data_IF_211908287937
#
_entry.id   IF_211908287937
#
_cell.length_a   1.000
_cell.length_b   1.000
_cell.length_c   1.000
_cell.angle_alpha   90.00
_cell.angle_beta   90.00
_cell.angle_gamma   90.00
#
_symmetry.space_group_name_H-M   'P 1'
#
loop_
_entity.id
_entity.type
_entity.pdbx_description
1 polymer ?
#
# COMPACT_ATOMS: atom_id res chain seq x y z
N UNK A 1 27.24 3.07 4.35
CA UNK A 1 25.32 2.97 4.08
C UNK A 1 25.31 1.55 4.44
N UNK A 2 23.87 0.88 4.70
CA UNK A 2 23.87 -0.19 4.97
C UNK A 2 21.80 -0.53 5.04
N UNK A 3 22.04 -1.78 3.80
CA UNK A 3 20.45 -1.81 3.15
C UNK A 3 19.93 -3.26 3.98
N UNK A 4 18.36 -3.10 4.19
CA UNK A 4 17.25 -4.29 4.41
C UNK A 4 17.14 -4.90 3.54
N UNK A 5 16.58 -5.99 2.90
CA UNK A 5 16.07 -6.36 2.19
C UNK A 5 14.68 -7.24 2.48
N UNK A 6 13.69 -6.72 1.70
CA UNK A 6 12.41 -7.42 2.08
C UNK A 6 12.06 -8.09 0.80
N UNK A 7 12.42 -9.60 0.85
CA UNK A 7 12.08 -10.71 -0.54
C UNK A 7 10.84 -10.97 -0.39
N UNK A 8 10.09 -10.56 -1.58
CA UNK A 8 9.00 -11.59 -1.45
C UNK A 8 9.12 -12.88 -1.94
N UNK A 9 9.39 -13.64 -1.24
CA UNK A 9 9.43 -15.39 -1.11
C UNK A 9 8.57 -16.52 -1.92
N UNK A 10 7.66 -15.56 -2.35
CA UNK A 10 6.14 -16.73 -2.67
C UNK A 10 6.12 -16.33 -4.50
N UNK A 11 7.02 -15.32 -5.27
CA UNK A 11 7.52 -15.16 -6.14
C UNK A 11 8.67 -15.94 -6.24
N UNK A 12 9.04 -16.93 -7.41
CA UNK A 12 9.25 -17.80 -8.05
C UNK A 12 10.47 -17.11 -8.43
N UNK A 13 10.65 -15.80 -9.70
CA UNK A 13 11.62 -14.69 -9.80
C UNK A 13 12.80 -14.58 -8.35
N UNK A 14 12.24 -14.36 -7.56
CA UNK A 14 13.55 -13.70 -6.22
C UNK A 14 14.26 -14.85 -6.28
N UNK A 15 14.12 -16.39 -6.62
CA UNK A 15 15.42 -17.45 -6.04
C UNK A 15 16.44 -17.29 -6.49
N UNK A 16 16.19 -16.74 -8.12
CA UNK A 16 16.91 -16.05 -9.40
C UNK A 16 17.45 -14.55 -9.14
N UNK A 17 16.95 -13.82 -8.56
CA UNK A 17 17.10 -12.42 -8.43
C UNK A 17 17.98 -11.92 -7.32
N UNK A 18 17.76 -12.61 -5.65
CA UNK A 18 18.66 -12.47 -4.74
C UNK A 18 19.92 -12.25 -5.31
N UNK A 19 20.13 -13.41 -5.37
CA UNK A 19 21.48 -13.91 -5.66
C UNK A 19 22.27 -12.54 -6.46
N UNK A 20 21.65 -12.13 -7.51
CA UNK A 20 22.17 -11.19 -8.46
C UNK A 20 22.41 -9.93 -7.24
N UNK A 21 21.22 -9.48 -6.64
CA UNK A 21 21.17 -8.42 -5.88
C UNK A 21 22.53 -8.02 -4.70
N UNK A 22 22.13 -9.07 -4.44
CA UNK A 22 23.86 -9.60 -3.29
C UNK A 22 25.12 -9.57 -3.80
N UNK A 23 25.32 -9.86 -4.69
CA UNK A 23 26.81 -9.74 -6.00
C UNK A 23 26.25 -7.65 -5.83
N UNK A 24 25.73 -7.73 -6.34
CA UNK A 24 25.63 -5.83 -6.93
C UNK A 24 25.96 -5.47 -5.32
N UNK A 25 25.26 -5.77 -4.31
CA UNK A 25 25.64 -4.91 -2.88
C UNK A 25 27.35 -5.19 -2.45
N UNK A 26 27.44 -6.43 -3.21
CA UNK A 26 29.14 -6.73 -2.09
C UNK A 26 30.05 -6.95 -3.17
N UNK A 27 29.69 -5.97 -4.87
CA UNK A 27 30.74 -5.36 -4.84
C UNK A 27 31.02 -3.75 -5.43
N UNK A 28 29.50 -3.15 -4.63
CA UNK A 28 29.82 -1.73 -3.90
C UNK A 28 29.91 -1.70 -2.79
N UNK A 29 30.45 -2.73 -2.43
CA UNK A 29 31.04 -2.79 -0.94
C UNK A 29 30.03 -2.36 0.37
N UNK A 30 28.72 -2.51 0.02
CA UNK A 30 27.79 -2.31 0.98
C UNK A 30 27.01 -3.27 1.96
N UNK A 31 27.31 -2.70 2.95
CA UNK A 31 26.55 -4.01 3.66
C UNK A 31 25.07 -4.00 3.68
N UNK A 32 24.62 -5.56 3.86
CA UNK A 32 23.31 -5.85 3.77
C UNK A 32 22.91 -6.59 5.09
N UNK A 33 21.57 -6.56 5.08
CA UNK A 33 20.57 -7.70 5.98
C UNK A 33 19.60 -8.19 5.49
N UNK A 34 19.17 -9.24 5.45
CA UNK A 34 18.17 -10.20 5.05
C UNK A 34 16.91 -10.30 5.75
N UNK A 35 15.63 -10.24 5.69
CA UNK A 35 14.50 -10.30 6.37
C UNK A 35 14.38 -12.20 7.23
N UNK A 36 14.18 -12.29 8.04
CA UNK A 36 14.49 -13.39 8.74
C UNK A 36 13.53 -14.31 8.53
N UNK A 37 11.91 -13.97 7.92
CA UNK A 37 11.09 -14.58 7.15
C UNK A 37 11.28 -15.04 6.27
N UNK A 38 12.39 -15.10 5.23
CA UNK A 38 12.67 -15.20 4.09
C UNK A 38 13.91 -16.81 4.24
N UNK A 39 14.22 -17.13 5.35
CA UNK A 39 15.71 -17.44 5.60
C UNK A 39 15.15 -19.34 5.10
N UNK A 40 14.04 -19.61 5.93
CA UNK A 40 13.77 -21.14 5.54
C UNK A 40 13.60 -21.25 4.08
N UNK A 41 12.51 -20.49 3.28
CA UNK A 41 12.64 -20.63 1.78
C UNK A 41 13.59 -20.53 1.24
N UNK A 42 14.58 -19.44 1.71
CA UNK A 42 16.41 -19.37 0.78
C UNK A 42 16.92 -20.91 1.28
N UNK A 43 16.71 -20.98 2.06
CA UNK A 43 17.92 -22.76 2.05
C UNK A 43 16.83 -23.95 1.23
N UNK A 44 15.61 -23.62 1.44
CA UNK A 44 14.69 -24.91 0.88
C UNK A 44 15.37 -24.69 -0.47
N UNK A 45 15.44 -24.02 -1.15
CA UNK A 45 16.09 -23.27 -2.54
C UNK A 45 17.84 -23.30 -2.47
N UNK A 46 18.45 -24.19 -2.11
CA UNK A 46 19.70 -23.75 -1.95
C UNK A 46 20.73 -22.52 -1.90
N UNK A 47 19.83 -21.81 -1.29
CA UNK A 47 20.37 -20.32 -1.10
C UNK A 47 21.22 -19.39 -0.04
N UNK A 48 22.22 -19.45 0.33
CA UNK A 48 22.67 -20.05 1.41
C UNK A 48 23.38 -18.14 1.88
N UNK A 49 22.80 -17.58 2.73
CA UNK A 49 23.28 -16.65 3.05
C UNK A 49 23.96 -16.77 5.19
N UNK A 50 25.19 -15.93 4.97
CA UNK A 50 25.55 -15.84 6.04
C UNK A 50 24.50 -15.82 7.13
N UNK A 51 24.19 -16.74 8.29
CA UNK A 51 23.01 -16.36 9.32
C UNK A 51 23.17 -15.28 10.43
N UNK A 52 24.47 -14.43 10.51
CA UNK A 52 24.53 -13.55 11.09
C UNK A 52 23.73 -11.92 9.90
N UNK A 53 23.54 -12.19 9.19
CA UNK A 53 23.03 -10.86 8.17
C UNK A 53 21.27 -11.35 8.18
N UNK A 54 20.49 -12.25 8.51
CA UNK A 54 19.31 -12.73 8.98
C UNK A 54 19.27 -11.55 9.85
N UNK A 55 18.23 -10.66 10.09
CA UNK A 55 17.32 -9.69 10.89
C UNK A 55 15.96 -10.04 10.59
N UNK A 56 15.49 -9.15 11.94
CA UNK A 56 13.91 -9.50 12.37
C UNK A 56 13.63 -7.90 11.45
N UNK A 57 12.32 -7.92 10.91
CA UNK A 57 12.04 -6.59 10.36
C UNK A 57 11.82 -5.70 11.16
N UNK A 58 11.55 -5.82 12.41
CA UNK A 58 11.70 -5.08 13.73
C UNK A 58 13.11 -4.18 14.07
N UNK A 59 14.32 -5.37 14.10
CA UNK A 59 15.50 -5.17 13.99
C UNK A 59 15.67 -4.10 13.03
N UNK A 60 15.49 -4.34 11.54
CA UNK A 60 15.94 -3.43 10.81
C UNK A 60 14.97 -2.07 10.34
N UNK A 61 13.69 -2.26 11.02
CA UNK A 61 12.93 -0.53 11.31
C UNK A 61 13.78 0.08 12.12
N UNK A 62 14.31 -0.39 13.33
CA UNK A 62 15.16 0.66 14.49
C UNK A 62 16.27 0.57 13.96
N UNK A 63 17.23 -0.15 13.51
CA UNK A 63 18.69 0.24 13.36
C UNK A 63 18.98 0.66 11.51
N UNK A 64 18.27 0.47 10.50
CA UNK A 64 18.73 0.51 9.04
C UNK A 64 17.69 2.08 8.89
N UNK A 65 18.40 2.50 8.03
CA UNK A 65 17.81 3.17 7.46
C UNK A 65 16.91 3.08 6.07
N UNK A 66 17.35 2.40 5.34
CA UNK A 66 17.27 1.82 4.01
C UNK A 66 16.94 0.59 3.65
N UNK A 67 15.34 0.34 3.28
CA UNK A 67 14.82 -1.16 2.52
C UNK A 67 14.25 -1.41 1.35
N UNK A 68 15.15 -2.34 1.39
CA UNK A 68 14.38 -2.41 -0.32
C UNK A 68 13.37 -3.73 -0.24
N UNK A 69 12.38 -3.30 -1.09
CA UNK A 69 11.27 -4.35 -1.10
C UNK A 69 11.69 -5.40 -2.34
N UNK A 70 11.38 -6.51 -2.17
CA UNK A 70 12.06 -6.90 -3.89
C UNK A 70 10.74 -8.12 -4.00
N UNK A 71 10.20 -7.45 -4.61
CA UNK A 71 8.78 -8.52 -5.76
C UNK A 71 7.79 -7.37 -6.77
N UNK A 72 7.12 -7.12 -6.20
CA UNK A 72 6.01 -6.61 -6.95
C UNK A 72 5.02 -5.23 -6.48
N UNK A 73 3.96 -4.84 -6.67
CA UNK A 73 3.54 -3.50 -5.77
C UNK A 73 2.96 -4.25 -4.60
N UNK A 74 2.22 -5.36 -4.38
CA UNK A 74 2.09 -6.22 -3.38
C UNK A 74 2.77 -5.94 -2.43
N UNK A 75 4.12 -6.50 -2.64
CA UNK A 75 5.38 -6.69 -1.84
C UNK A 75 5.68 -5.49 -1.34
N UNK A 76 5.36 -4.39 -1.94
CA UNK A 76 6.00 -2.73 -1.44
C UNK A 76 4.38 -2.65 -0.54
N UNK A 77 3.60 -2.96 -1.05
CA UNK A 77 2.63 -2.22 -0.03
C UNK A 77 2.74 -3.00 1.11
N UNK A 78 3.53 -4.15 1.15
CA UNK A 78 3.38 -5.07 2.53
C UNK A 78 4.55 -4.61 3.68
N UNK A 79 5.15 -4.32 2.42
CA UNK A 79 7.00 -3.35 3.19
C UNK A 79 6.28 -2.20 3.87
N UNK A 80 5.53 -1.49 3.33
CA UNK A 80 5.28 -0.11 3.95
C UNK A 80 4.29 -0.36 4.90
N UNK A 81 3.29 -0.96 5.21
CA UNK A 81 2.67 -1.30 5.74
C UNK A 81 3.67 -2.18 7.29
N UNK A 82 4.84 -2.61 7.01
CA UNK A 82 5.50 -3.49 8.46
C UNK A 82 6.38 -2.32 8.70
N UNK A 83 6.92 -1.78 7.65
CA UNK A 83 7.82 -0.24 8.43
C UNK A 83 7.22 1.13 8.22
N UNK A 84 6.14 1.17 8.06
CA UNK A 84 5.13 2.51 8.43
C UNK A 84 5.38 2.86 9.94
N UNK A 85 5.85 2.29 11.25
CA UNK A 85 6.09 2.74 11.98
C UNK A 85 7.13 3.45 12.21
N UNK A 86 8.43 2.84 11.26
CA UNK A 86 9.57 3.09 11.38
C UNK A 86 10.49 4.46 10.74
N UNK A 87 11.27 5.38 11.50
CA UNK A 87 11.97 5.96 10.13
C UNK A 87 12.84 5.66 9.29
N UNK A 88 12.52 4.38 8.12
CA UNK A 88 12.86 4.20 7.14
C UNK A 88 12.95 4.76 5.58
N UNK A 89 13.77 4.66 4.36
CA UNK A 89 13.61 5.29 3.37
C UNK A 89 13.30 3.69 2.68
N UNK A 90 12.13 3.68 2.25
CA UNK A 90 11.84 2.18 1.37
C UNK A 90 11.90 2.42 0.05
N UNK A 91 12.67 1.67 -0.44
CA UNK A 91 12.76 1.42 -2.05
C UNK A 91 12.07 0.30 -2.90
N UNK A 92 11.37 0.14 -3.40
CA UNK A 92 11.08 -0.44 -4.35
C UNK A 92 12.09 -1.25 -6.25
N UNK A 93 12.05 -2.84 -5.82
CA UNK A 93 12.49 -3.16 -6.29
C UNK A 93 11.40 -4.19 -7.34
N UNK A 94 11.31 -3.73 -8.69
CA UNK A 94 9.91 -4.77 -9.36
C UNK A 94 11.03 -6.37 -10.14
N UNK A 95 10.26 -7.16 -9.80
CA UNK A 95 10.10 -8.09 -10.52
C UNK A 95 9.52 -8.72 -11.33
N UNK A 96 9.53 -8.10 -12.92
CA UNK A 96 8.44 -8.75 -13.75
C UNK A 96 7.81 -7.04 -14.73
N UNK A 97 7.03 -7.05 -14.78
CA UNK A 97 6.16 -5.60 -15.47
C UNK A 97 6.68 -4.55 -14.43
N UNK A 98 6.98 -3.04 -14.44
CA UNK A 98 6.93 -2.05 -13.39
C UNK A 98 5.68 -1.80 -13.03
N UNK A 99 5.34 -1.78 -12.08
CA UNK A 99 3.99 -1.41 -11.17
C UNK A 99 3.92 0.39 -11.23
N UNK A 100 3.27 0.60 -10.09
CA UNK A 100 2.92 2.30 -10.25
C UNK A 100 3.87 2.36 -8.65
N UNK A 101 4.53 1.65 -7.79
CA UNK A 101 4.83 1.65 -6.38
C UNK A 101 6.44 1.57 -6.57
N UNK A 102 6.93 0.56 -7.24
CA UNK A 102 8.61 0.25 -7.13
C UNK A 102 9.12 1.25 -8.45
N UNK A 103 10.08 1.81 -7.93
CA UNK A 103 11.00 2.77 -8.68
C UNK A 103 12.22 2.01 -9.38
N UNK A 104 12.61 0.36 -9.10
CA UNK A 104 13.85 0.01 -9.85
C UNK A 104 13.20 -0.92 -10.43
N UNK A 105 13.54 -0.62 -11.88
CA UNK A 105 13.23 -2.20 -12.84
C UNK A 105 14.85 -3.26 -12.71
N UNK A 106 14.37 -4.80 -12.62
CA UNK A 106 15.48 -5.45 -12.69
C UNK A 106 16.69 -5.19 -13.42
N UNK A 107 16.42 -4.48 -14.72
CA UNK A 107 17.73 -4.12 -15.18
C UNK A 107 18.40 -3.08 -14.87
N UNK A 108 17.78 -2.32 -14.36
CA UNK A 108 18.28 -0.96 -13.94
C UNK A 108 19.30 -1.27 -12.18
N UNK A 109 18.56 -1.98 -11.49
CA UNK A 109 19.47 -2.39 -10.11
C UNK A 109 20.57 -1.60 -9.70
N UNK A 110 22.16 -2.14 -10.98
CA UNK A 110 23.00 -1.61 -10.23
C UNK A 110 23.54 -0.28 -10.56
N UNK A 111 22.67 0.19 -11.69
CA UNK A 111 22.91 1.84 -11.71
C UNK A 111 21.78 2.64 -10.72
N UNK A 112 20.64 2.06 -10.38
CA UNK A 112 20.16 2.67 -9.03
C UNK A 112 20.72 2.52 -7.99
N UNK A 113 21.00 1.39 -7.53
CA UNK A 113 21.76 0.99 -6.20
C UNK A 113 23.23 2.01 -5.98
N UNK A 114 23.64 2.81 -7.35
CA UNK A 114 24.95 3.61 -6.77
C UNK A 114 23.75 4.99 -6.84
N UNK A 115 23.46 5.34 -7.07
CA UNK A 115 22.46 6.26 -7.27
C UNK A 115 21.69 6.21 -5.77
N UNK A 116 22.09 5.20 -5.23
CA UNK A 116 21.31 5.28 -4.01
C UNK A 116 22.34 5.45 -2.72
N UNK A 117 23.25 5.06 -3.13
CA UNK A 117 24.63 4.65 -2.59
C UNK A 117 25.55 6.38 -2.40
N UNK A 118 25.24 7.50 -3.67
CA UNK A 118 25.33 8.84 -3.89
C UNK A 118 24.05 9.90 -3.39
N UNK A 119 23.43 9.20 -2.72
CA UNK A 119 21.99 10.13 -2.15
C UNK A 119 21.18 10.63 -3.45
N UNK A 120 21.26 10.33 -4.41
CA UNK A 120 21.11 11.04 -5.64
C UNK A 120 19.61 10.71 -5.77
N UNK A 121 18.61 10.69 -5.15
CA UNK A 121 16.70 11.01 -5.17
C UNK A 121 16.44 11.92 -3.92
N UNK A 122 15.21 11.83 -4.10
CA UNK A 122 14.19 12.78 -3.63
C UNK A 122 13.59 11.41 -2.89
N UNK A 123 12.85 11.85 -1.74
CA UNK A 123 12.39 11.50 -0.80
C UNK A 123 11.05 11.98 -0.64
N UNK A 124 9.81 11.07 -0.47
CA UNK A 124 8.35 11.19 -0.94
C UNK A 124 7.35 11.06 0.67
N UNK A 125 6.86 11.92 1.19
CA UNK A 125 5.99 11.44 2.30
C UNK A 125 4.72 10.84 1.24
N UNK A 126 3.96 9.96 1.95
CA UNK A 126 2.73 9.78 1.35
C UNK A 126 1.87 9.24 2.37
N UNK A 127 0.45 9.66 2.30
CA UNK A 127 -0.97 9.55 3.05
C UNK A 127 -0.91 8.00 3.33
N UNK A 128 -1.05 7.36 4.32
CA UNK A 128 -1.74 5.90 4.98
C UNK A 128 -3.21 6.39 5.76
N UNK A 129 -4.34 5.47 5.17
CA UNK A 129 -5.50 5.84 5.80
C UNK A 129 -5.23 4.32 7.05
N UNK A 130 -6.01 5.09 8.33
CA UNK A 130 -6.50 4.39 9.23
C UNK A 130 -7.91 4.18 9.91
N UNK A 131 -8.16 3.04 9.85
CA UNK A 131 -9.64 2.74 10.25
C UNK A 131 -9.40 1.83 11.36
N UNK A 132 -10.58 2.15 11.91
CA UNK A 132 -11.60 1.83 12.90
C UNK A 132 -12.88 1.81 13.21
N UNK A 133 -13.33 0.64 13.38
CA UNK A 133 -14.75 -0.37 14.03
C UNK A 133 -14.94 0.64 15.15
N UNK A 134 -15.93 1.10 15.43
CA UNK A 134 -16.88 1.48 16.64
C UNK A 134 -18.26 0.80 16.67
N UNK A 135 -18.15 0.06 17.85
CA UNK A 135 -19.47 -0.80 18.44
C UNK A 135 -20.34 0.51 18.83
N UNK A 136 -21.53 -0.08 19.25
CA UNK A 136 -22.71 0.94 19.67
C UNK A 136 -22.45 1.35 21.16
N UNK A 137 -21.45 0.87 21.70
CA UNK A 137 -20.92 1.28 23.14
C UNK A 137 -19.62 2.26 22.83
N UNK A 138 -19.20 2.54 21.69
CA UNK A 138 -18.04 3.09 21.49
C UNK A 138 -16.51 2.33 21.50
N UNK A 139 -16.91 1.25 21.86
CA UNK A 139 -15.64 0.04 22.13
C UNK A 139 -15.18 0.33 20.43
N UNK A 140 -13.86 0.85 20.41
CA UNK A 140 -12.85 0.93 19.39
C UNK A 140 -11.80 -0.51 18.90
N UNK A 141 -12.44 -1.06 18.18
CA UNK A 141 -11.00 -2.07 17.14
C UNK A 141 -10.35 -1.33 16.28
N UNK A 142 -9.20 -1.04 16.83
CA UNK A 142 -8.36 -0.88 15.72
C UNK A 142 -8.00 -1.89 14.68
N UNK A 143 -8.29 -1.38 13.02
CA UNK A 143 -7.87 -2.37 11.89
C UNK A 143 -6.29 -2.10 11.29
N UNK A 144 -5.50 -2.61 10.68
CA UNK A 144 -4.37 -2.24 10.67
C UNK A 144 -4.16 -1.12 8.93
N UNK A 145 -3.29 -0.34 9.03
CA UNK A 145 -3.01 0.42 8.50
C UNK A 145 -2.67 0.19 6.75
N UNK A 146 -3.45 1.14 6.08
CA UNK A 146 -3.27 1.04 4.07
C UNK A 146 -2.76 2.02 3.88
N UNK A 147 -1.34 2.05 2.31
CA UNK A 147 -0.81 2.70 1.62
C UNK A 147 -1.80 3.06 0.27
N UNK A 148 -2.84 2.26 -0.06
CA UNK A 148 -3.96 2.09 -1.02
C UNK A 148 -5.10 2.22 -0.33
N UNK A 149 -5.78 1.55 -0.09
CA UNK A 149 -7.64 1.67 -0.16
C UNK A 149 -7.95 1.10 1.62
N UNK A 150 -9.42 1.14 1.97
CA UNK A 150 -10.36 0.57 2.92
C UNK A 150 -11.45 0.70 1.60
N UNK A 151 -11.92 -1.04 1.19
CA UNK A 151 -13.45 -1.06 0.49
C UNK A 151 -13.69 -1.73 1.74
N UNK A 152 -15.57 -0.99 1.75
CA UNK A 152 -16.24 -1.86 2.48
C UNK A 152 -17.21 -2.52 0.89
N UNK A 153 -17.85 -3.82 1.10
CA UNK A 153 -18.92 -3.92 0.77
C UNK A 153 -19.15 -5.27 0.95
N UNK A 154 -20.44 -5.70 -0.16
CA UNK A 154 -21.13 -7.06 0.48
C UNK A 154 -20.10 -8.22 -0.16
N UNK A 155 -20.48 -9.36 0.19
CA UNK A 155 -19.54 -10.88 0.01
C UNK A 155 -20.89 -11.54 -0.83
N UNK A 156 -21.91 -10.91 -1.18
CA UNK A 156 -22.61 -11.77 -2.34
C UNK A 156 -22.90 -10.73 -3.43
N UNK A 157 -22.81 -11.90 -4.52
CA UNK A 157 -23.11 -11.24 -5.96
C UNK A 157 -24.37 -11.10 -6.01
N UNK A 158 -24.96 -9.57 -6.61
CA UNK A 158 -26.67 -9.90 -6.98
C UNK A 158 -27.39 -8.96 -5.76
N UNK A 159 -26.53 -8.46 -4.34
CA UNK A 159 -27.47 -8.37 -3.23
C UNK A 159 -27.24 -6.89 -3.36
N UNK A 160 -27.58 -5.53 -3.52
CA UNK A 160 -27.20 -4.04 -3.92
C UNK A 160 -27.69 -3.60 -2.13
N UNK A 161 -26.36 -2.96 -1.91
CA UNK A 161 -25.78 -2.54 0.00
C UNK A 161 -26.43 -1.03 -0.07
N UNK A 162 -26.98 -0.58 0.98
CA UNK A 162 -27.15 0.94 1.21
C UNK A 162 -26.61 1.07 2.25
N UNK A 163 -24.86 2.41 2.26
CA UNK A 163 -23.82 2.75 2.83
C UNK A 163 -24.38 4.16 3.06
N UNK A 164 -24.78 4.54 4.37
CA UNK A 164 -24.74 5.78 4.89
C UNK A 164 -23.32 6.52 5.00
N UNK A 165 -22.82 7.67 4.11
CA UNK A 165 -21.80 8.24 3.90
C UNK A 165 -21.94 9.30 4.84
N UNK A 166 -20.99 10.05 6.08
CA UNK A 166 -20.78 11.12 6.81
C UNK A 166 -19.04 11.40 7.09
N UNK A 167 -19.06 13.18 6.75
CA UNK A 167 -17.85 13.26 6.77
C UNK A 167 -18.01 14.60 7.82
N UNK A 168 -17.08 14.13 8.72
CA UNK A 168 -17.12 15.53 9.75
C UNK A 168 -18.24 15.74 10.07
N UNK A 169 -18.70 14.14 10.71
CA UNK A 169 -20.44 14.19 11.22
C UNK A 169 -21.67 14.95 10.74
N UNK A 170 -20.91 15.27 9.19
CA UNK A 170 -21.90 16.03 8.38
C UNK A 170 -22.53 14.42 7.59
N UNK A 171 -23.97 13.98 7.41
CA UNK A 171 -24.36 13.31 6.75
C UNK A 171 -24.20 13.70 5.53
N UNK A 172 -23.39 13.29 4.60
CA UNK A 172 -23.41 13.47 2.98
C UNK A 172 -23.58 12.91 2.31
N UNK A 173 -24.42 11.99 2.39
CA UNK A 173 -24.91 10.66 1.18
C UNK A 173 -25.34 9.07 1.84
N UNK A 174 -26.38 8.87 0.95
CA UNK A 174 -26.55 7.51 0.88
C UNK A 174 -26.73 6.72 -0.13
N UNK A 175 -25.46 5.85 0.15
CA UNK A 175 -25.27 5.16 -1.47
C UNK A 175 -26.13 3.93 -1.39
N UNK A 176 -27.05 3.16 -2.78
CA UNK A 176 -27.42 2.17 -2.86
C UNK A 176 -25.94 1.94 -3.86
N UNK A 177 -25.13 0.80 -3.49
CA UNK A 177 -24.43 0.48 -4.67
C UNK A 177 -23.79 -1.05 -4.56
N UNK A 178 -22.73 -1.41 -4.42
CA UNK A 178 -21.97 -2.22 -4.36
C UNK A 178 -21.02 -2.61 -2.95
N UNK A 179 -20.23 -1.63 -2.74
CA UNK A 179 -19.28 -1.10 -1.71
C UNK A 179 -19.19 0.70 -2.04
N UNK A 180 -18.21 0.93 -1.18
CA UNK A 180 -16.86 2.22 -1.07
C UNK A 180 -15.90 1.80 -0.54
N UNK A 181 -14.83 2.85 -1.46
CA UNK A 181 -13.54 2.48 -1.75
C UNK A 181 -13.27 3.93 -0.87
N UNK A 182 -12.41 4.43 -0.08
CA UNK A 182 -11.71 5.23 0.53
C UNK A 182 -10.22 5.01 0.23
N UNK A 183 -9.99 6.03 -0.33
CA UNK A 183 -8.68 5.53 -1.05
C UNK A 183 -7.87 6.69 -0.69
N UNK A 184 -6.11 6.79 -0.66
CA UNK A 184 -4.91 7.37 -0.74
C UNK A 184 -4.85 8.13 -2.32
N UNK A 185 -3.77 9.22 -2.43
CA UNK A 185 -3.37 9.03 -3.65
C UNK A 185 -2.63 7.84 -4.50
N UNK A 186 -1.75 7.46 -3.41
CA UNK A 186 -1.03 6.21 -4.10
C UNK A 186 -2.27 5.33 -4.45
N UNK A 187 -3.52 4.86 -3.81
CA UNK A 187 -4.45 3.61 -3.73
C UNK A 187 -5.35 4.56 -4.97
N UNK A 188 -5.12 5.48 -5.77
CA UNK A 188 -5.98 6.18 -6.80
C UNK A 188 -5.86 5.56 -8.06
N UNK A 189 -4.96 5.30 -8.09
CA UNK A 189 -4.22 3.99 -9.72
C UNK A 189 -4.63 3.01 -9.04
N UNK A 190 -5.19 2.49 -7.94
CA UNK A 190 -5.72 0.89 -8.10
C UNK A 190 -6.97 0.70 -8.21
N UNK A 191 -7.41 -0.08 -7.51
CA UNK A 191 -9.34 -0.46 -7.45
C UNK A 191 -10.20 0.47 -7.41
N UNK A 192 -9.92 1.84 -6.90
CA UNK A 192 -10.43 3.18 -6.78
C UNK A 192 -10.58 3.93 -8.66
N UNK A 193 -9.41 3.59 -9.28
CA UNK A 193 -9.57 4.11 -10.83
C UNK A 193 -10.30 3.13 -11.14
N UNK A 194 -10.39 2.06 -11.12
CA UNK A 194 -11.26 0.89 -11.80
C UNK A 194 -13.12 1.24 -11.11
N UNK A 195 -13.20 1.99 -10.34
CA UNK A 195 -14.29 2.15 -10.42
C UNK A 195 -14.58 3.63 -10.47
N UNK A 196 -13.77 4.78 -11.35
CA UNK A 196 -14.37 6.17 -12.14
C UNK A 196 -13.33 7.28 -11.31
N UNK A 197 -12.70 6.49 -10.00
CA UNK A 197 -11.99 7.31 -9.12
C UNK A 197 -10.98 8.47 -9.87
N UNK A 198 -10.79 9.55 -9.78
CA UNK A 198 -9.53 10.45 -10.05
C UNK A 198 -8.21 9.46 -9.91
N UNK A 199 -7.42 10.34 -10.87
CA UNK A 199 -5.59 10.17 -10.56
C UNK A 199 -5.57 11.35 -9.55
N UNK A 200 -5.18 10.87 -8.17
CA UNK A 200 -4.03 11.99 -7.86
C UNK A 200 -2.54 11.67 -7.54
N UNK A 201 -1.71 12.36 -8.21
CA UNK A 201 -0.57 12.51 -7.62
C UNK A 201 -0.05 11.93 -6.21
N UNK A 202 0.84 10.90 -6.16
CA UNK A 202 1.09 10.09 -5.55
C UNK A 202 1.30 11.22 -4.03
N UNK A 203 2.39 12.10 -4.31
CA UNK A 203 2.56 12.97 -3.14
C UNK A 203 1.40 13.85 -2.28
N UNK A 204 0.17 13.94 -3.01
CA UNK A 204 -0.98 14.72 -2.73
C UNK A 204 -1.58 14.00 -1.24
N UNK A 205 -2.17 15.12 -0.55
CA UNK A 205 -2.65 14.85 0.74
C UNK A 205 -3.66 14.49 1.43
N UNK A 206 -4.92 14.20 -0.29
CA UNK A 206 -6.49 14.21 0.28
C UNK A 206 -6.27 12.74 -0.28
N UNK A 207 -7.80 12.46 0.14
CA UNK A 207 -8.45 11.25 0.02
C UNK A 207 -9.35 11.21 -1.13
N UNK A 208 -9.50 10.08 -1.26
CA UNK A 208 -10.98 9.75 -2.59
C UNK A 208 -11.68 9.13 -1.80
N UNK A 209 -13.47 8.97 -2.09
CA UNK A 209 -14.21 8.18 -1.64
C UNK A 209 -14.86 8.19 -3.25
N UNK A 210 -14.80 6.25 -3.18
CA UNK A 210 -15.74 6.48 -4.59
C UNK A 210 -16.63 4.91 -4.25
N UNK A 211 -17.77 5.36 -4.97
CA UNK A 211 -18.81 4.29 -4.99
C UNK A 211 -18.69 3.50 -6.00
N UNK A 212 -18.70 2.27 -5.53
CA UNK A 212 -18.77 0.69 -6.50
C UNK A 212 -19.81 0.54 -7.17
N UNK A 213 -20.41 0.74 -8.46
CA UNK A 213 -21.42 0.06 -8.89
C UNK A 213 -22.48 1.08 -8.53
N UNK A 214 -22.73 2.25 -8.11
CA UNK A 214 -23.58 3.24 -7.68
C UNK A 214 -24.76 3.12 -8.37
N UNK A 215 -25.96 2.63 -7.77
CA UNK A 215 -27.76 2.70 -8.34
C UNK A 215 -28.00 4.19 -8.29
N UNK A 216 -27.40 4.99 -8.44
CA UNK A 216 -28.28 6.54 -8.53
C UNK A 216 -27.61 7.40 -9.39
N UNK A 217 -28.76 8.40 -9.85
CA UNK A 217 -28.10 9.28 -10.66
C UNK A 217 -26.94 10.27 -9.91
N UNK A 218 -26.74 10.32 -9.13
CA UNK A 218 -25.63 10.79 -8.37
C UNK A 218 -24.43 10.25 -7.96
N UNK A 219 -23.67 9.51 -8.86
CA UNK A 219 -22.67 8.55 -9.66
C UNK A 219 -21.32 9.72 -9.45
N UNK A 220 -21.08 10.37 -8.21
CA UNK A 220 -19.75 11.21 -8.19
C UNK A 220 -18.81 10.32 -7.07
N UNK A 221 -17.48 10.36 -7.40
CA UNK A 221 -16.48 10.74 -6.23
C UNK A 221 -15.91 11.78 -5.90
N UNK A 222 -16.08 11.96 -4.39
CA UNK A 222 -15.38 12.75 -3.49
C UNK A 222 -14.27 12.89 -3.38
N UNK A 223 -13.36 14.44 -3.37
CA UNK A 223 -12.15 14.59 -2.81
C UNK A 223 -11.97 15.05 -1.73
N UNK A 224 -11.16 14.47 -0.52
CA UNK A 224 -11.58 15.48 0.99
C UNK A 224 -10.07 15.25 1.25
N UNK A 225 -9.68 16.23 2.32
CA UNK A 225 -9.02 16.86 2.63
C UNK A 225 -8.02 15.55 3.53
N UNK A 226 -6.89 15.44 4.04
CA UNK A 226 -6.17 14.48 5.15
C UNK A 226 -6.80 14.98 6.29
N UNK A 227 -7.29 15.68 6.88
CA UNK A 227 -8.04 16.34 7.65
C UNK A 227 -9.29 15.87 7.96
N UNK A 228 -10.33 15.10 6.86
CA UNK A 228 -11.50 14.81 7.28
C UNK A 228 -11.91 13.06 7.32
N UNK A 229 -12.68 13.33 8.47
CA UNK A 229 -13.34 12.17 9.04
C UNK A 229 -14.13 11.37 7.86
N UNK A 230 -13.76 9.96 7.55
CA UNK A 230 -15.19 9.48 7.07
C UNK A 230 -15.71 8.42 7.88
N UNK A 231 -16.92 8.56 7.92
CA UNK A 231 -18.00 7.35 8.53
C UNK A 231 -18.98 6.80 8.20
N UNK A 232 -18.65 5.30 8.04
CA UNK A 232 -19.74 4.48 7.11
C UNK A 232 -20.68 3.80 8.52
N UNK A 233 -21.92 3.64 7.84
CA UNK A 233 -22.57 2.84 8.60
C UNK A 233 -23.64 2.02 7.68
N UNK A 234 -24.09 0.85 8.30
CA UNK A 234 -25.03 0.06 7.42
C UNK A 234 -26.82 0.94 7.90
N UNK A 235 -27.60 0.39 6.46
CA UNK A 235 -29.09 0.96 6.81
C UNK A 235 -29.41 -0.38 7.34
N UNK A 236 -30.47 -0.13 7.60
CA UNK A 236 -31.60 -1.09 8.68
C UNK A 236 -31.47 -2.28 7.98
N UNK A 237 -31.53 -2.36 6.97
CA UNK A 237 -31.47 -4.31 5.70
C UNK A 237 -30.30 -4.44 5.82
N UNK A 238 -29.58 -4.04 6.33
CA UNK A 238 -27.77 -4.94 6.40
C UNK A 238 -27.54 -5.53 7.52
N UNK A 239 -27.16 -6.68 7.94
CA UNK A 239 -26.89 -7.11 8.85
C UNK A 239 -24.58 -6.92 9.04
N UNK A 240 -24.38 -7.16 8.14
CA UNK A 240 -23.16 -7.69 8.26
C UNK A 240 -21.85 -7.16 6.67
N UNK A 241 -21.38 -6.41 6.78
CA UNK A 241 -20.39 -6.07 5.47
C UNK A 241 -19.06 -6.14 5.76
N UNK A 242 -18.11 -6.51 4.58
CA UNK A 242 -16.74 -6.89 5.05
C UNK A 242 -16.15 -5.66 4.41
N UNK A 243 -15.20 -5.27 5.16
CA UNK A 243 -13.87 -4.82 4.87
C UNK A 243 -12.65 -5.07 4.30
N UNK A 244 -12.19 -4.68 3.13
CA UNK A 244 -10.81 -4.82 2.90
C UNK A 244 -9.68 -3.67 3.33
N UNK A 245 -8.59 -4.07 3.80
CA UNK A 245 -7.20 -3.64 4.00
C UNK A 245 -6.16 -4.05 2.69
N UNK A 246 -5.69 -3.01 1.62
CA UNK A 246 -5.22 -2.95 0.54
C UNK A 246 -5.41 -4.30 -0.07
N UNK A 247 -6.61 -4.72 -0.45
CA UNK A 247 -6.79 -6.00 -1.02
C UNK A 247 -6.28 -7.05 0.06
N UNK A 248 -6.01 -6.89 1.22
CA UNK A 248 -6.17 -7.89 1.94
C UNK A 248 -6.84 -8.00 3.46
N UNK A 249 -7.12 -9.55 3.89
CA UNK A 249 -7.85 -9.20 4.88
C UNK A 249 -9.32 -9.22 4.70
N UNK A 250 -10.16 -9.32 5.96
CA UNK A 250 -11.34 -9.40 5.79
C UNK A 250 -11.83 -9.17 7.40
N UNK A 251 -12.60 -8.08 7.60
CA UNK A 251 -13.04 -7.33 8.56
C UNK A 251 -14.77 -7.32 8.99
N UNK A 252 -15.18 -7.63 9.41
CA UNK A 252 -16.78 -7.79 9.46
C UNK A 252 -17.37 -6.22 10.19
N UNK A 253 -18.29 -5.72 9.65
CA UNK A 253 -18.72 -4.38 9.66
C UNK A 253 -20.40 -5.07 10.21
N UNK A 254 -21.01 -4.77 11.52
CA UNK A 254 -21.85 -5.22 11.49
C UNK A 254 -22.98 -4.17 11.85
N UNK A 255 -24.59 -4.43 11.61
CA UNK A 255 -25.01 -3.36 12.28
C UNK A 255 -24.90 -2.86 13.20
N UNK A 256 -25.38 -1.41 13.40
CA UNK A 256 -24.87 -0.75 15.04
C UNK A 256 -23.63 -0.30 14.95
N UNK A 257 -22.80 -1.02 13.83
CA UNK A 257 -21.11 -0.37 14.28
C UNK A 257 -20.75 0.79 13.00
N UNK A 258 -20.03 1.27 13.14
CA UNK A 258 -19.59 2.51 12.36
C UNK A 258 -18.00 2.18 12.25
N UNK A 259 -17.50 2.22 10.47
CA UNK A 259 -16.20 2.33 10.35
C UNK A 259 -15.62 3.48 9.97
N UNK A 260 -15.16 4.33 10.87
CA UNK A 260 -14.12 5.79 10.89
C UNK A 260 -13.27 5.48 10.14
N UNK A 261 -12.70 6.06 9.08
CA UNK A 261 -11.90 5.99 8.06
C UNK A 261 -10.36 7.86 8.26
N UNK A 262 -9.71 7.89 8.66
CA UNK A 262 -9.13 9.04 8.12
C UNK A 262 -7.28 8.55 7.70
N UNK A 263 -6.99 10.21 7.29
CA UNK A 263 -5.97 10.25 6.92
C UNK A 263 -4.80 10.26 7.98
N UNK A 264 -3.41 9.23 7.62
CA UNK A 264 -2.31 9.72 9.14
C UNK A 264 -1.29 9.94 7.90
N UNK A 265 -0.55 10.82 8.69
CA UNK A 265 1.06 10.89 8.33
C UNK A 265 2.00 9.45 8.74
N UNK A 266 2.68 8.89 8.48
CA UNK A 266 3.62 7.66 8.91
C UNK A 266 5.42 8.60 9.09
N UNK A 267 6.72 8.23 9.58
CA UNK A 267 7.63 8.74 9.71
C UNK A 267 8.30 7.78 8.16
N UNK A 268 8.22 6.96 7.99
CA UNK A 268 8.46 6.12 6.53
C UNK A 268 8.34 7.12 5.48
N UNK A 269 9.57 6.96 4.52
CA UNK A 269 9.76 7.33 3.65
C UNK A 269 9.79 6.88 2.26
N UNK A 270 9.30 7.49 0.76
CA UNK A 270 9.40 6.70 0.18
C UNK A 270 10.24 7.26 -1.26
N UNK A 271 11.49 6.51 -1.43
CA UNK A 271 12.40 6.97 -2.47
C UNK A 271 11.98 6.68 -3.93
N UNK A 272 11.89 7.91 -4.51
CA UNK A 272 12.09 8.40 -6.16
C UNK A 272 13.36 8.73 -6.32
N UNK A 273 13.34 8.22 -7.49
CA UNK A 273 14.69 8.66 -8.70
C UNK A 273 14.14 10.29 -9.64
N UNK A 274 15.40 11.18 -9.46
CA UNK A 274 14.97 12.29 -10.16
C UNK A 274 14.46 12.21 -11.31
N UNK A 275 15.07 11.26 -11.88
CA UNK A 275 14.80 10.58 -13.69
C UNK A 275 13.30 9.78 -13.91
N UNK A 276 12.52 9.94 -12.74
CA UNK A 276 11.58 9.33 -12.56
C UNK A 276 10.04 10.45 -12.42
N UNK A 277 9.24 10.60 -13.83
CA UNK A 277 7.99 11.39 -13.77
C UNK A 277 6.96 10.34 -13.33
N UNK A 278 5.87 11.09 -12.60
CA UNK A 278 4.74 10.19 -12.60
C UNK A 278 3.64 9.92 -13.49
N UNK A 279 3.74 11.34 -14.16
CA UNK A 279 2.82 11.42 -15.51
C UNK A 279 3.29 10.52 -16.79
N UNK A 280 5.01 10.15 -17.06
CA UNK A 280 5.09 9.10 -17.91
C UNK A 280 5.21 7.87 -17.19
N UNK A 281 5.10 7.30 -16.02
CA UNK A 281 4.93 6.36 -15.81
C UNK A 281 3.14 6.08 -15.44
N UNK A 282 2.50 6.50 -15.38
CA UNK A 282 0.74 6.56 -15.31
C UNK A 282 0.79 6.52 -16.99
N UNK A 283 1.10 7.55 -18.20
CA UNK A 283 1.10 7.04 -19.58
C UNK A 283 1.50 5.63 -20.34
N UNK A 284 2.90 5.72 -19.61
CA UNK A 284 3.07 4.22 -20.12
C UNK A 284 2.10 2.63 -19.33
N UNK A 285 1.60 2.66 -18.35
CA UNK A 285 1.01 2.21 -17.78
C UNK A 285 -0.29 1.91 -18.50
N UNK A 286 -1.54 3.38 -18.94
CA UNK A 286 -2.48 3.54 -19.06
C UNK A 286 -2.45 3.29 -20.73
N UNK A 287 -2.09 3.80 -21.20
CA UNK A 287 -1.82 3.99 -22.92
C UNK A 287 -1.38 3.45 -23.71
N UNK A 288 -0.07 2.83 -23.04
CA UNK A 288 0.89 1.83 -24.32
C UNK A 288 0.52 0.47 -24.05
N UNK A 289 -0.59 0.37 -23.16
CA UNK A 289 -1.31 -1.17 -23.06
C UNK A 289 -2.73 -1.52 -23.64
N UNK A 290 -2.78 -0.20 -24.87
CA UNK A 290 -4.23 -0.54 -26.03
C UNK A 290 -3.34 -0.72 -27.62
#
# INVERSE_FOLDING_TARGET
MEFGIYPNIKKQKIYQYLPKLIKILENQQVKYFVANEAKSKLEEKNIYINPALYKTTEWMGTHLKHILSVGGDGSYLEAAKIFSGYEVFLTGIHLGELGFLNSIKENDTESKIRQLIKQDYVLEERLFLEATILDGENHATKLPVVLNDVVIGKNQIGKMVRLSLWINDNFAQQYPCDGLIISTPTGSTGYAFSCGGPILHSAAQEMIVVPICPHTLAKFSSVLSEGDIVKITLSDREEILHISMDGNGSYDLKKGETLVVQGIRKNIRFVRFKDQDFWEILSDKLVKKI
#
